data_IF_841008685682
#
_entry.id   IF_841008685682
#
_cell.length_a   1.000
_cell.length_b   1.000
_cell.length_c   1.000
_cell.angle_alpha   90.00
_cell.angle_beta   90.00
_cell.angle_gamma   90.00
#
_symmetry.space_group_name_H-M   'P 1'
#
loop_
_entity.id
_entity.type
_entity.pdbx_description
1 polymer ?
#
# COMPACT_ATOMS: atom_id res chain seq x y z
N UNK A 1 -10.86 9.26 18.35
CA UNK A 1 -10.70 8.81 17.09
C UNK A 1 -9.70 7.46 16.56
N UNK A 2 -10.21 6.75 16.98
CA UNK A 2 -9.63 4.95 16.00
C UNK A 2 -8.40 5.22 15.25
N UNK A 3 -7.14 5.23 15.21
CA UNK A 3 -6.00 5.32 14.60
C UNK A 3 -6.16 4.47 13.67
N UNK A 4 -6.57 2.69 13.87
CA UNK A 4 -6.64 1.98 12.86
C UNK A 4 -8.12 2.42 11.61
N UNK A 5 -9.22 3.26 11.61
CA UNK A 5 -9.60 3.32 10.49
C UNK A 5 -8.88 4.30 9.39
N UNK A 6 -8.11 5.34 10.25
CA UNK A 6 -7.46 6.28 8.97
C UNK A 6 -6.47 5.56 8.12
N UNK A 7 -5.85 4.21 9.37
CA UNK A 7 -5.09 3.27 8.56
C UNK A 7 -5.28 2.56 7.26
N UNK A 8 -6.85 2.26 7.54
CA UNK A 8 -7.80 1.52 6.46
C UNK A 8 -7.76 2.45 5.38
N UNK A 9 -8.39 3.69 5.74
CA UNK A 9 -8.34 4.61 4.09
C UNK A 9 -6.96 4.38 3.55
N UNK A 10 -5.69 4.89 4.18
CA UNK A 10 -4.78 5.09 3.38
C UNK A 10 -4.22 3.53 2.61
N UNK A 11 -4.94 2.39 3.55
CA UNK A 11 -4.17 1.22 2.59
C UNK A 11 -5.39 1.33 1.50
N UNK A 12 -6.42 1.55 1.75
CA UNK A 12 -7.74 1.47 0.83
C UNK A 12 -7.00 2.59 -0.78
N UNK A 13 -6.49 3.74 -0.32
CA UNK A 13 -5.80 4.88 -1.54
C UNK A 13 -5.02 4.32 -1.86
N UNK A 14 -4.21 3.18 -0.96
CA UNK A 14 -2.96 2.86 -1.97
C UNK A 14 -2.68 1.80 -3.11
N UNK A 15 -3.76 1.09 -2.64
CA UNK A 15 -4.76 -0.43 -2.87
C UNK A 15 -5.21 0.15 -4.52
N UNK A 16 -5.88 1.17 -4.14
CA UNK A 16 -7.29 1.77 -5.68
C UNK A 16 -5.92 2.86 -6.22
N UNK A 17 -4.80 3.16 -5.72
CA UNK A 17 -3.80 4.18 -6.42
C UNK A 17 -3.17 2.72 -7.81
N UNK A 18 -2.63 1.58 -6.88
CA UNK A 18 -1.95 0.51 -7.28
C UNK A 18 -3.12 -0.30 -8.75
N UNK A 19 -4.53 0.09 -8.31
CA UNK A 19 -5.47 -0.95 -9.65
C UNK A 19 -5.13 0.15 -10.50
N UNK A 20 -5.68 1.25 -10.42
CA UNK A 20 -5.94 2.80 -11.16
C UNK A 20 -4.81 3.46 -11.68
N UNK A 21 -3.02 3.22 -11.47
CA UNK A 21 -1.75 3.25 -11.82
C UNK A 21 -1.22 2.52 -12.18
N UNK A 22 -0.87 1.50 -13.04
CA UNK A 22 -0.07 1.00 -13.48
C UNK A 22 1.77 1.31 -13.38
N UNK A 23 1.81 2.28 -13.04
CA UNK A 23 3.19 3.15 -13.28
C UNK A 23 3.11 2.65 -11.46
N UNK A 24 3.11 3.58 -10.61
CA UNK A 24 2.19 3.71 -9.42
C UNK A 24 2.83 2.20 -8.60
N UNK A 25 1.74 1.13 -9.38
CA UNK A 25 1.76 -0.38 -9.07
C UNK A 25 3.28 -1.09 -9.29
N UNK A 26 4.09 -0.40 -10.84
CA UNK A 26 5.11 -1.30 -10.95
C UNK A 26 6.15 -0.90 -9.93
N UNK A 27 6.23 0.68 -9.83
CA UNK A 27 7.06 1.27 -8.19
C UNK A 27 6.81 0.56 -7.00
N UNK A 28 6.13 0.04 -6.69
CA UNK A 28 5.33 -0.24 -5.38
C UNK A 28 5.72 -2.02 -5.32
N UNK A 29 6.00 -2.38 -6.56
CA UNK A 29 6.50 -3.70 -6.68
C UNK A 29 7.70 -3.78 -6.50
N UNK A 30 7.84 -3.20 -6.95
CA UNK A 30 9.80 -2.80 -7.27
C UNK A 30 10.51 -2.46 -6.09
N UNK A 31 9.75 -1.15 -5.11
CA UNK A 31 10.60 -0.97 -3.98
C UNK A 31 8.97 -0.36 -3.34
N UNK A 32 8.22 -1.53 -2.72
CA UNK A 32 7.07 -1.31 -1.56
C UNK A 32 7.67 -0.50 -0.69
N UNK A 33 8.76 -0.24 0.07
CA UNK A 33 8.96 -0.02 1.25
C UNK A 33 9.05 1.34 1.20
N UNK A 34 10.23 2.12 0.46
CA UNK A 34 10.46 3.23 -0.05
C UNK A 34 9.32 3.96 -0.30
N UNK A 35 7.85 3.32 -1.11
CA UNK A 35 6.95 3.74 -1.64
C UNK A 35 6.19 4.51 0.18
N UNK A 36 6.10 2.65 1.06
CA UNK A 36 5.22 3.20 2.09
C UNK A 36 5.93 3.77 3.40
N UNK A 37 7.04 4.28 2.73
CA UNK A 37 7.83 5.08 4.01
C UNK A 37 6.75 7.05 3.92
N UNK A 38 6.52 6.56 2.70
CA UNK A 38 5.96 8.38 2.64
C UNK A 38 4.68 8.26 2.91
N UNK A 39 4.23 7.45 3.10
CA UNK A 39 2.74 7.20 4.14
C UNK A 39 3.30 7.32 5.36
N UNK A 40 1.95 7.76 6.51
CA UNK A 40 2.10 7.14 7.97
C UNK A 40 1.29 6.17 8.37
N UNK A 41 1.61 5.25 8.12
CA UNK A 41 0.89 4.09 8.56
C UNK A 41 1.91 2.95 9.35
N UNK A 42 1.29 2.26 9.93
CA UNK A 42 1.92 0.83 10.81
C UNK A 42 2.77 0.14 10.08
N UNK A 43 3.60 -0.48 10.49
CA UNK A 43 4.38 -1.91 9.68
C UNK A 43 3.06 -2.61 9.47
N UNK A 44 2.64 -3.04 9.95
CA UNK A 44 1.48 -3.81 9.87
C UNK A 44 0.78 -3.34 8.63
N UNK A 45 0.59 -2.37 8.49
CA UNK A 45 -0.88 -1.49 7.20
C UNK A 45 0.50 -2.27 6.01
N UNK A 46 1.85 -1.75 6.13
CA UNK A 46 3.21 -1.37 5.27
C UNK A 46 3.32 -3.20 4.97
N UNK A 47 2.71 -4.02 5.59
CA UNK A 47 3.37 -5.42 5.45
C UNK A 47 2.13 -6.11 4.31
N UNK A 48 0.54 -6.03 4.77
CA UNK A 48 -0.74 -5.94 4.25
C UNK A 48 -0.50 -5.53 2.78
N UNK A 49 0.37 -4.07 2.26
CA UNK A 49 -0.28 -3.55 1.39
C UNK A 49 1.07 -4.51 0.38
N UNK A 50 1.91 -4.61 0.73
CA UNK A 50 2.70 -5.93 0.25
C UNK A 50 2.45 -6.71 -0.08
N UNK A 51 1.74 -7.51 0.53
CA UNK A 51 1.39 -8.92 0.47
C UNK A 51 0.32 -9.19 -0.68
N UNK A 52 -0.61 -7.86 -0.50
CA UNK A 52 -2.02 -8.16 -1.61
C UNK A 52 -1.27 -7.54 -2.90
N UNK A 53 -0.27 -6.44 -3.11
CA UNK A 53 0.38 -6.53 -4.19
C UNK A 53 1.21 -7.69 -4.97
N UNK A 54 1.98 -8.54 -4.28
CA UNK A 54 2.46 -9.33 -4.26
C UNK A 54 1.81 -10.85 -5.12
N UNK A 55 0.30 -10.79 -4.18
CA UNK A 55 -0.48 -11.36 -4.65
C UNK A 55 -1.38 -11.12 -5.76
N UNK A 56 -1.58 -10.20 -6.32
CA UNK A 56 -2.07 -9.83 -7.56
C UNK A 56 -1.64 -9.92 -8.94
N UNK A 57 0.04 -10.27 -8.77
CA UNK A 57 1.04 -10.28 -9.76
C UNK A 57 1.59 -12.00 -10.07
N UNK A 58 0.82 -12.46 -9.54
CA UNK A 58 0.13 -14.28 -9.81
C UNK A 58 -1.05 -13.86 -10.65
#
# INVERSE_FOLDING_TARGET
MNSKNMEAEIISEILLKAASEPEFRKRLIKNPEKILECYDISREAKYVIQRSIKDSVQ
#
